data_IF_871229030828
#
_entry.id   IF_871229030828
#
_cell.length_a   1.000
_cell.length_b   1.000
_cell.length_c   1.000
_cell.angle_alpha   90.00
_cell.angle_beta   90.00
_cell.angle_gamma   90.00
#
_symmetry.space_group_name_H-M   'P 1'
#
loop_
_entity.id
_entity.type
_entity.pdbx_description
1 polymer ?
#
# COMPACT_ATOMS: atom_id res chain seq x y z
N UNK A 1 14.18 5.74 -31.85
CA UNK A 1 13.11 5.48 -30.41
C UNK A 1 11.85 5.92 -30.91
N UNK A 2 10.96 5.00 -30.43
CA UNK A 2 9.60 5.39 -30.53
C UNK A 2 9.35 5.30 -29.70
N UNK A 3 8.32 6.79 -29.20
CA UNK A 3 8.26 7.04 -28.23
C UNK A 3 6.43 6.55 -28.14
N UNK A 4 6.38 5.31 -26.89
CA UNK A 4 4.97 4.76 -26.89
C UNK A 4 4.66 5.51 -25.40
N UNK A 5 3.16 5.84 -25.90
CA UNK A 5 2.73 6.78 -24.85
C UNK A 5 2.27 5.55 -23.52
N UNK A 6 2.00 4.54 -23.45
CA UNK A 6 2.09 3.74 -21.99
C UNK A 6 2.47 1.58 -22.57
N UNK A 7 3.02 1.57 -21.50
CA UNK A 7 3.33 -0.12 -21.76
C UNK A 7 3.16 -0.73 -20.53
N UNK A 8 2.44 -2.11 -20.38
CA UNK A 8 2.48 -2.53 -19.12
C UNK A 8 3.61 -3.33 -19.31
N UNK A 9 3.96 -3.26 -18.00
CA UNK A 9 4.79 -4.22 -17.19
C UNK A 9 4.92 -4.95 -16.02
N UNK A 10 4.35 -6.07 -15.95
CA UNK A 10 4.35 -7.34 -14.68
C UNK A 10 3.11 -6.63 -14.29
N UNK A 11 1.65 -6.46 -15.12
CA UNK A 11 0.41 -6.04 -14.60
C UNK A 11 0.32 -4.65 -13.89
N UNK A 12 1.26 -3.83 -14.30
CA UNK A 12 1.32 -2.11 -13.75
C UNK A 12 1.74 -1.57 -15.30
N UNK A 13 0.78 -0.44 -15.60
CA UNK A 13 0.67 0.53 -16.57
C UNK A 13 1.54 1.70 -16.30
N UNK A 14 2.81 1.51 -17.32
CA UNK A 14 4.03 2.88 -17.25
C UNK A 14 3.71 3.92 -18.20
N UNK A 15 2.53 4.98 -17.96
CA UNK A 15 2.28 5.88 -18.99
C UNK A 15 3.13 7.24 -18.66
N UNK A 16 3.03 8.25 -19.10
CA UNK A 16 3.45 9.84 -19.08
C UNK A 16 3.24 9.76 -17.82
N UNK A 17 1.68 9.83 -17.86
CA UNK A 17 0.71 10.21 -16.35
C UNK A 17 1.04 9.88 -14.92
N UNK A 18 1.66 8.68 -14.83
CA UNK A 18 1.96 8.52 -13.49
C UNK A 18 1.02 7.15 -13.05
N UNK A 19 0.48 6.44 -14.31
CA UNK A 19 -0.31 4.79 -13.64
C UNK A 19 0.27 4.15 -12.28
N UNK A 20 1.05 4.43 -11.75
CA UNK A 20 1.22 4.47 -10.13
C UNK A 20 -0.22 4.57 -8.97
N UNK A 21 -1.27 5.51 -9.69
CA UNK A 21 -1.94 6.21 -8.74
C UNK A 21 -3.04 4.78 -8.51
N UNK A 22 -3.76 3.95 -9.87
CA UNK A 22 -4.35 3.11 -9.61
C UNK A 22 -4.01 1.79 -8.98
N UNK A 23 -2.99 1.77 -9.04
CA UNK A 23 -2.05 0.47 -8.36
C UNK A 23 -1.57 1.13 -6.64
N UNK A 24 -1.48 2.28 -6.03
CA UNK A 24 -1.53 2.34 -5.30
C UNK A 24 -2.77 2.26 -4.06
N UNK A 25 -3.99 3.18 -5.45
CA UNK A 25 -5.17 2.74 -4.70
C UNK A 25 -5.97 1.23 -4.28
N UNK A 26 -5.57 0.51 -5.49
CA UNK A 26 -5.57 -1.00 -5.59
C UNK A 26 -5.00 -2.03 -4.37
N UNK A 27 -3.43 -1.18 -3.83
CA UNK A 27 -2.94 -1.36 -2.54
C UNK A 27 -3.37 -1.25 -1.18
N UNK A 28 -4.04 -0.39 -1.31
CA UNK A 28 -4.53 0.39 -0.07
C UNK A 28 -5.69 -0.36 -0.43
N UNK A 29 -6.52 -0.35 -0.63
CA UNK A 29 -7.60 -1.57 -1.15
C UNK A 29 -7.26 -3.15 -0.42
N UNK A 30 -6.43 -3.20 -0.75
CA UNK A 30 -6.04 -4.69 -0.38
C UNK A 30 -5.79 -5.06 0.77
N UNK A 31 -4.73 -3.43 1.60
CA UNK A 31 -4.24 -3.42 3.22
C UNK A 31 -5.30 -3.22 3.89
N UNK A 32 -6.58 -2.40 3.41
CA UNK A 32 -7.74 -2.35 4.27
C UNK A 32 -8.08 -3.41 4.16
N UNK A 33 -8.34 -4.55 3.28
CA UNK A 33 -8.79 -5.81 3.81
C UNK A 33 -8.40 -6.42 4.60
N UNK A 34 -7.11 -6.35 4.60
CA UNK A 34 -6.02 -7.46 5.56
C UNK A 34 -6.05 -7.08 6.61
N UNK A 35 -6.39 -5.40 7.01
CA UNK A 35 -6.21 -5.01 8.27
C UNK A 35 -7.25 -5.23 9.14
N UNK A 36 -8.70 -5.07 8.12
CA UNK A 36 -10.06 -5.47 9.09
C UNK A 36 -10.18 -7.20 8.79
N UNK A 37 -9.28 -7.90 8.44
CA UNK A 37 -9.12 -9.68 8.65
C UNK A 37 -8.57 -9.69 10.44
N UNK A 38 -7.53 -8.87 10.46
CA UNK A 38 -6.93 -9.03 11.74
C UNK A 38 -7.77 -8.07 13.06
N UNK A 39 -9.28 -7.85 12.89
CA UNK A 39 -9.97 -7.01 13.98
C UNK A 39 -10.12 -7.37 15.08
N UNK A 40 -9.57 -9.03 15.28
CA UNK A 40 -9.39 -10.00 16.66
C UNK A 40 -7.70 -9.57 16.94
N UNK A 41 -6.93 -9.17 16.99
CA UNK A 41 -5.79 -8.59 17.24
C UNK A 41 -5.33 -7.13 17.50
N UNK A 42 -6.25 -6.00 17.15
CA UNK A 42 -6.51 -5.01 17.11
C UNK A 42 -7.26 -4.77 18.77
N UNK A 43 -8.32 -5.49 18.73
CA UNK A 43 -9.07 -5.39 19.72
C UNK A 43 -9.30 -6.35 21.31
N UNK A 44 -7.47 -7.16 20.73
CA UNK A 44 -7.26 -7.92 21.99
C UNK A 44 -6.42 -6.86 22.93
N UNK A 45 -6.84 -7.45 24.27
CA UNK A 45 -6.46 -6.48 25.38
C UNK A 45 -4.88 -7.00 25.69
N UNK A 46 -4.79 -8.56 25.41
CA UNK A 46 -3.88 -9.92 25.41
C UNK A 46 -2.15 -9.02 24.90
N UNK A 47 -2.45 -8.84 23.56
CA UNK A 47 -1.52 -8.20 23.07
C UNK A 47 -0.91 -6.73 23.33
N UNK A 48 0.41 -6.36 23.66
CA UNK A 48 1.35 -5.07 23.55
C UNK A 48 0.91 -4.70 22.44
N UNK A 49 1.20 -3.24 22.42
CA UNK A 49 1.06 -2.12 21.27
C UNK A 49 2.43 -2.61 20.30
N UNK A 50 3.65 -3.33 20.87
CA UNK A 50 4.75 -3.63 20.29
C UNK A 50 4.50 -4.96 19.54
N UNK A 51 3.84 -5.62 19.70
CA UNK A 51 3.38 -7.00 18.96
C UNK A 51 2.17 -6.42 17.87
N UNK A 52 1.31 -5.59 18.20
CA UNK A 52 0.17 -5.63 17.27
C UNK A 52 0.97 -4.28 15.99
N UNK A 53 1.82 -3.49 16.01
CA UNK A 53 2.75 -2.82 15.35
C UNK A 53 3.84 -3.94 14.59
N UNK A 54 4.55 -5.00 15.45
CA UNK A 54 4.93 -5.61 14.26
C UNK A 54 4.26 -6.75 13.49
N UNK A 55 3.24 -7.04 13.78
CA UNK A 55 2.09 -8.00 13.24
C UNK A 55 1.34 -6.63 12.33
N UNK A 56 1.52 -5.79 12.43
CA UNK A 56 0.68 -4.16 11.24
C UNK A 56 1.88 -4.57 10.44
N UNK A 57 3.05 -4.22 10.77
CA UNK A 57 4.68 -4.21 9.73
C UNK A 57 4.66 -5.24 8.74
N UNK A 58 4.55 -6.32 9.25
CA UNK A 58 5.04 -8.04 8.63
C UNK A 58 3.44 -8.09 7.98
N UNK A 59 2.76 -7.82 8.25
CA UNK A 59 1.41 -8.28 7.30
C UNK A 59 0.59 -7.20 6.52
N UNK A 60 0.13 -5.89 6.74
CA UNK A 60 -0.62 -4.93 6.25
C UNK A 60 0.26 -3.83 5.50
N UNK A 61 1.61 -3.54 6.26
CA UNK A 61 2.82 -2.72 5.51
C UNK A 61 3.36 -3.43 4.11
N UNK A 62 3.36 -5.00 4.32
CA UNK A 62 4.01 -5.62 3.55
C UNK A 62 2.73 -5.50 1.60
N UNK A 63 1.54 -5.78 2.23
CA UNK A 63 0.71 -5.41 1.46
C UNK A 63 0.21 -4.43 0.44
N UNK A 64 0.34 -3.30 1.45
CA UNK A 64 0.63 -2.22 1.42
C UNK A 64 1.73 -1.53 0.33
N UNK A 65 2.83 -1.95 0.56
CA UNK A 65 3.87 -1.35 -0.07
C UNK A 65 4.41 -2.37 -1.49
N UNK A 66 3.65 -3.96 -1.61
CA UNK A 66 4.24 -4.73 -2.46
C UNK A 66 4.25 -3.88 -4.07
N UNK A 67 5.32 -3.72 -4.83
CA UNK A 67 5.12 -3.51 -6.00
C UNK A 67 5.22 -2.18 -5.90
N UNK A 68 6.29 -1.26 -4.83
CA UNK A 68 5.98 0.12 -4.82
C UNK A 68 7.47 0.23 -5.11
N UNK A 69 8.43 -0.14 -5.58
CA UNK A 69 9.58 -0.32 -6.44
C UNK A 69 9.14 0.49 -7.83
N UNK A 70 8.46 0.07 -8.61
CA UNK A 70 7.38 0.45 -9.74
C UNK A 70 6.53 1.67 -10.01
N UNK A 71 5.97 2.21 -8.25
CA UNK A 71 5.37 3.75 -7.95
C UNK A 71 6.34 4.95 -8.47
N UNK A 72 6.07 5.72 -9.13
CA UNK A 72 6.35 7.34 -9.10
C UNK A 72 6.23 7.90 -7.85
N UNK A 73 7.56 7.94 -7.15
CA UNK A 73 7.65 8.43 -5.71
C UNK A 73 7.37 10.00 -6.00
N UNK A 74 5.82 10.42 -5.90
CA UNK A 74 5.72 11.66 -5.79
C UNK A 74 4.95 12.01 -4.53
N UNK A 75 4.84 13.33 -4.25
CA UNK A 75 4.27 13.26 -3.02
C UNK A 75 2.85 13.57 -2.72
N UNK A 76 1.96 13.14 -3.67
CA UNK A 76 0.78 12.86 -3.80
C UNK A 76 0.61 11.19 -3.26
N UNK A 77 1.61 10.38 -4.24
CA UNK A 77 1.71 8.91 -3.41
C UNK A 77 1.87 9.01 -2.00
N UNK A 78 2.97 9.46 -1.28
CA UNK A 78 3.38 9.43 -0.46
C UNK A 78 2.41 9.93 0.56
N UNK A 79 1.55 10.56 0.52
CA UNK A 79 0.04 11.62 1.16
C UNK A 79 -0.36 10.34 1.14
N UNK A 80 -1.46 9.69 -0.11
CA UNK A 80 -2.07 8.61 0.13
C UNK A 80 -1.66 7.27 0.87
N UNK A 81 -0.49 6.33 1.02
CA UNK A 81 0.06 5.76 1.76
C UNK A 81 0.01 6.42 3.20
N UNK A 82 0.72 7.29 3.59
CA UNK A 82 0.73 7.90 4.79
C UNK A 82 -0.85 8.23 5.32
N UNK A 83 -1.75 8.52 5.06
CA UNK A 83 -2.99 8.91 5.45
C UNK A 83 -3.56 7.43 5.96
N UNK A 84 -3.49 6.57 5.26
CA UNK A 84 -4.00 4.66 5.37
C UNK A 84 -3.29 4.86 6.51
N UNK A 85 -1.52 4.77 6.47
CA UNK A 85 -0.94 4.43 7.97
C UNK A 85 -1.59 5.04 9.10
N UNK A 86 -1.76 5.93 8.69
CA UNK A 86 -1.62 6.78 10.04
C UNK A 86 -3.54 6.51 10.14
N UNK A 87 -4.10 5.70 9.48
CA UNK A 87 -5.89 5.23 10.05
C UNK A 87 -5.25 3.77 10.86
N UNK A 88 -4.61 3.63 10.52
CA UNK A 88 -4.28 1.75 11.55
C UNK A 88 -4.09 2.22 12.48
N UNK A 89 -3.02 2.54 12.95
CA UNK A 89 -1.84 2.90 14.04
C UNK A 89 -2.96 4.37 15.04
#
# INVERSE_FOLDING_TARGET
MEKVESFTYLGSIIDEQGGSDADVKKRIGKARKAFLQLKNIWNSKQLSTNIKVRIFNTNVKAVLLYGSETWRTTTTTIMKVQVFINSCL
#
